data_IF_759845072515
#
_entry.id   IF_759845072515
#
_cell.length_a   1.000
_cell.length_b   1.000
_cell.length_c   1.000
_cell.angle_alpha   90.00
_cell.angle_beta   90.00
_cell.angle_gamma   90.00
#
_symmetry.space_group_name_H-M   'P 1'
#
loop_
_entity.id
_entity.type
_entity.pdbx_description
1 polymer ?
#
# COMPACT_ATOMS: atom_id res chain seq x y z
N UNK A 1 -5.37 11.80 8.28
CA UNK A 1 -6.33 11.52 7.79
C UNK A 1 -5.80 9.81 8.40
N UNK A 2 -6.50 9.06 8.95
CA UNK A 2 -6.52 7.55 8.76
C UNK A 2 -6.93 7.02 7.97
N UNK A 3 -6.37 5.84 7.29
CA UNK A 3 -7.17 4.96 6.53
C UNK A 3 -8.09 4.08 7.15
N UNK A 4 -8.79 3.74 5.87
CA UNK A 4 -10.01 2.89 6.02
C UNK A 4 -9.13 1.32 6.22
N UNK A 5 -9.84 0.61 6.36
CA UNK A 5 -9.44 -0.81 6.40
C UNK A 5 -9.40 -1.37 4.60
N UNK A 6 -8.20 -2.21 4.69
CA UNK A 6 -8.13 -2.64 3.61
C UNK A 6 -6.99 -3.80 3.23
N UNK A 7 -6.91 -4.14 2.36
CA UNK A 7 -5.22 -5.08 1.80
C UNK A 7 -4.58 -4.48 2.84
N UNK A 8 -3.59 -5.45 3.22
CA UNK A 8 -2.45 -5.47 4.08
C UNK A 8 -0.99 -6.02 3.35
N UNK A 9 -0.19 -5.12 3.58
CA UNK A 9 1.01 -5.83 3.35
C UNK A 9 2.26 -5.25 3.88
N UNK A 10 3.18 -6.44 4.50
CA UNK A 10 4.80 -5.81 5.25
C UNK A 10 5.63 -6.00 4.63
N UNK A 11 6.63 -5.23 4.64
CA UNK A 11 7.91 -5.66 4.09
C UNK A 11 8.70 -6.31 4.67
N UNK A 12 9.99 -7.02 4.08
CA UNK A 12 10.78 -7.48 5.38
C UNK A 12 11.22 -6.68 6.49
N UNK A 13 11.52 -5.40 6.44
CA UNK A 13 11.95 -4.34 7.33
C UNK A 13 10.59 -4.51 8.56
N UNK A 14 9.57 -4.83 8.06
CA UNK A 14 8.59 -4.33 8.92
C UNK A 14 7.59 -3.28 8.96
N UNK A 15 8.20 -2.55 7.57
CA UNK A 15 7.59 -1.41 7.07
C UNK A 15 5.90 -1.76 6.47
N UNK A 16 4.61 -0.86 7.44
CA UNK A 16 3.41 -1.73 6.87
C UNK A 16 2.93 -1.22 5.96
N UNK A 17 1.95 -1.47 5.05
CA UNK A 17 1.27 -1.01 3.85
C UNK A 17 -0.07 -1.69 4.07
N UNK A 18 -1.03 -0.11 3.85
CA UNK A 18 -2.59 -0.50 3.70
C UNK A 18 -2.81 -0.16 2.27
N UNK A 19 -3.63 -0.29 1.54
CA UNK A 19 -4.66 -0.43 0.26
C UNK A 19 -5.92 -0.16 1.21
N UNK A 20 -6.88 0.65 -0.10
CA UNK A 20 -8.35 0.29 0.47
C UNK A 20 -8.72 1.68 -0.75
N UNK A 21 -10.02 2.32 -0.45
CA UNK A 21 -10.59 2.99 -1.20
C UNK A 21 -10.32 4.65 -1.56
N UNK A 22 -9.18 4.59 -0.53
CA UNK A 22 -8.61 6.17 -0.89
C UNK A 22 -7.39 6.51 -0.99
N UNK A 23 -6.40 4.79 -1.26
CA UNK A 23 -5.60 5.05 -1.90
C UNK A 23 -4.40 3.75 -1.01
N UNK A 24 -3.05 3.73 -1.79
CA UNK A 24 -1.87 3.13 -0.63
C UNK A 24 -1.13 3.98 0.52
N UNK A 25 -1.30 3.91 1.30
CA UNK A 25 -0.77 4.10 2.99
C UNK A 25 0.24 3.76 3.46
N UNK A 26 1.46 4.36 3.64
CA UNK A 26 2.70 3.64 4.41
C UNK A 26 2.04 3.39 6.23
N UNK A 27 2.89 3.14 6.94
CA UNK A 27 2.44 3.42 8.19
C UNK A 27 4.03 4.39 8.59
N UNK A 28 3.94 5.19 9.44
CA UNK A 28 5.51 5.81 9.88
C UNK A 28 5.08 5.78 11.54
N UNK A 29 6.55 6.04 12.27
CA UNK A 29 6.12 6.65 13.65
C UNK A 29 4.86 7.43 13.97
N UNK A 30 5.00 8.23 13.48
CA UNK A 30 3.76 9.73 14.23
C UNK A 30 2.41 9.35 13.17
N UNK A 31 2.12 8.03 12.71
CA UNK A 31 0.77 7.73 11.60
C UNK A 31 1.19 7.09 10.30
N UNK A 32 0.51 7.92 9.42
CA UNK A 32 -0.07 7.24 8.27
C UNK A 32 0.23 8.21 7.33
N UNK A 33 1.03 7.84 5.97
CA UNK A 33 1.75 8.81 5.15
C UNK A 33 0.75 7.83 3.57
N UNK A 34 0.49 8.87 3.08
CA UNK A 34 -0.33 8.61 2.01
C UNK A 34 0.82 7.88 0.74
N UNK A 35 1.24 7.28 0.17
CA UNK A 35 1.93 7.01 -1.40
C UNK A 35 1.00 7.28 -2.92
N UNK A 36 0.12 7.11 -2.84
CA UNK A 36 -0.89 6.67 -3.87
C UNK A 36 -2.10 6.99 -3.84
N UNK A 37 -3.20 7.84 -4.86
CA UNK A 37 -4.53 7.84 -4.77
C UNK A 37 -5.27 7.05 -5.35
N UNK A 38 -6.29 6.21 -5.04
CA UNK A 38 -6.97 5.50 -5.77
C UNK A 38 -7.52 4.23 -5.16
N UNK A 39 -8.64 3.41 -5.56
CA UNK A 39 -9.28 2.19 -5.05
C UNK A 39 -7.88 1.44 -5.42
N UNK A 40 -7.59 0.50 -4.15
CA UNK A 40 -6.76 -0.77 -4.14
C UNK A 40 -7.62 -2.09 -3.58
N UNK A 41 -7.34 -2.73 -4.42
CA UNK A 41 -8.51 -4.38 -4.29
C UNK A 41 -7.28 -5.32 -3.54
N UNK A 42 -5.98 -5.30 -4.14
CA UNK A 42 -5.09 -5.95 -3.52
C UNK A 42 -3.67 -5.48 -3.75
N UNK A 43 -2.95 -5.63 -2.74
CA UNK A 43 -1.75 -5.16 -2.27
C UNK A 43 -0.37 -5.72 -2.02
N UNK A 44 0.95 -5.86 -2.69
CA UNK A 44 1.68 -6.91 -1.85
C UNK A 44 3.00 -5.71 -2.28
N UNK A 45 3.95 -6.35 -0.92
CA UNK A 45 5.40 -5.64 -0.71
C UNK A 45 6.08 -6.50 -1.34
N UNK A 46 7.19 -6.22 -1.86
CA UNK A 46 8.31 -6.75 -2.81
C UNK A 46 9.33 -7.39 -1.43
N UNK A 47 9.21 -8.52 -2.19
CA UNK A 47 10.08 -9.51 -0.57
C UNK A 47 11.46 -9.22 -0.69
N UNK A 48 12.38 -8.77 -1.36
CA UNK A 48 13.57 -7.97 -1.29
C UNK A 48 14.09 -6.64 -1.94
N UNK A 49 13.23 -5.74 -2.27
CA UNK A 49 13.04 -4.96 -2.41
C UNK A 49 12.55 -3.98 -1.61
N UNK A 50 12.98 -3.08 -0.85
CA UNK A 50 12.01 -2.35 0.06
C UNK A 50 11.63 -1.16 -0.29
N UNK A 51 10.29 -0.99 -0.13
CA UNK A 51 9.17 -0.01 -0.53
C UNK A 51 9.04 -0.03 -2.58
N UNK A 52 9.23 -1.35 -2.88
CA UNK A 52 8.84 -1.54 -4.21
C UNK A 52 7.39 -2.15 -3.78
N UNK A 53 6.16 -1.69 -4.23
CA UNK A 53 5.00 -2.64 -3.83
C UNK A 53 4.22 -2.51 -5.53
N UNK A 54 3.35 -3.27 -5.47
CA UNK A 54 2.72 -3.90 -6.37
C UNK A 54 1.06 -4.38 -6.18
N UNK A 55 0.54 -3.61 -6.81
CA UNK A 55 -0.91 -3.51 -6.94
C UNK A 55 -1.84 -3.31 -7.66
N UNK A 56 -3.41 -3.64 -7.16
CA UNK A 56 -4.47 -4.08 -7.85
C UNK A 56 -5.39 -3.02 -7.95
N UNK A 57 -5.32 -1.62 -8.71
CA UNK A 57 -6.84 -0.76 -8.27
C UNK A 57 -7.95 -1.09 -9.31
N UNK A 58 -9.05 0.07 -8.49
CA UNK A 58 -10.65 -0.06 -8.96
C UNK A 58 -10.81 -0.39 -10.23
N UNK A 59 -10.37 -0.46 -11.26
CA UNK A 59 -10.56 -1.16 -12.52
C UNK A 59 -9.72 -2.54 -12.74
N UNK A 60 -9.28 -2.97 -12.08
CA UNK A 60 -8.70 -4.32 -12.19
C UNK A 60 -7.15 -4.52 -12.53
N UNK A 61 -6.78 -3.04 -12.84
CA UNK A 61 -5.35 -2.70 -13.66
C UNK A 61 -3.89 -2.78 -12.46
N UNK A 62 -3.13 -4.15 -13.00
CA UNK A 62 -1.74 -4.18 -11.80
C UNK A 62 -1.24 -3.11 -12.38
N UNK A 63 -0.61 -2.33 -11.23
CA UNK A 63 0.32 -2.05 -11.12
C UNK A 63 1.71 -2.27 -10.32
N UNK A 64 2.58 -1.34 -10.69
CA UNK A 64 4.45 -1.48 -9.79
C UNK A 64 4.55 -0.13 -9.22
N UNK A 65 5.50 -0.23 -8.36
CA UNK A 65 5.63 1.74 -7.96
C UNK A 65 6.57 1.46 -6.90
N UNK A 66 6.75 2.79 -6.34
CA UNK A 66 7.21 2.87 -4.63
C UNK A 66 6.37 4.24 -4.34
#
# INVERSE_FOLDING_TARGET
>A
PDPAPGPLALSPSGTLYLGGQLGIWQRTEVGWRRLWQGTVLALAAHPQQEGLLAWVDGKGTLWQGR
#
